data_IF_549278937296
#
_entry.id   IF_549278937296
#
_cell.length_a   1.000
_cell.length_b   1.000
_cell.length_c   1.000
_cell.angle_alpha   90.00
_cell.angle_beta   90.00
_cell.angle_gamma   90.00
#
_symmetry.space_group_name_H-M   'P 1'
#
loop_
_entity.id
_entity.type
_entity.pdbx_description
1 polymer ?
#
# COMPACT_ATOMS: atom_id res chain seq x y z
N UNK A 1 18.20 -81.69 9.76
CA UNK A 1 16.71 -82.10 9.73
C UNK A 1 15.99 -81.20 8.67
N UNK A 2 15.74 -81.51 7.32
CA UNK A 2 15.13 -80.65 6.19
C UNK A 2 13.93 -80.02 6.96
N UNK A 3 13.91 -78.65 7.25
CA UNK A 3 12.53 -77.66 6.91
C UNK A 3 11.62 -78.37 5.84
N UNK A 4 10.27 -79.01 6.10
CA UNK A 4 9.26 -79.39 5.21
C UNK A 4 9.29 -77.99 4.39
N UNK A 5 8.64 -78.43 3.14
CA UNK A 5 8.47 -77.60 1.96
C UNK A 5 7.57 -76.20 2.16
N UNK A 6 6.11 -76.67 2.83
CA UNK A 6 5.31 -76.25 3.41
C UNK A 6 5.49 -75.22 4.76
N UNK A 7 6.57 -75.13 5.36
CA UNK A 7 7.07 -74.15 5.91
C UNK A 7 7.80 -73.06 5.69
N UNK A 8 8.66 -73.58 4.20
CA UNK A 8 9.35 -72.26 3.22
C UNK A 8 8.33 -71.76 3.07
N UNK A 9 6.97 -72.24 2.32
CA UNK A 9 5.96 -71.25 1.58
C UNK A 9 5.38 -70.56 3.08
N UNK A 10 4.82 -70.73 3.84
CA UNK A 10 4.45 -69.58 4.92
C UNK A 10 5.72 -68.60 5.45
N UNK A 11 6.91 -69.28 5.43
CA UNK A 11 7.95 -68.08 5.58
C UNK A 11 7.91 -67.07 4.28
N UNK A 12 7.49 -67.58 3.12
CA UNK A 12 7.52 -66.68 2.31
C UNK A 12 6.87 -65.25 2.15
N UNK A 13 5.22 -65.97 2.49
CA UNK A 13 4.17 -65.32 2.76
C UNK A 13 4.24 -64.17 3.31
N UNK A 14 4.72 -64.89 4.85
CA UNK A 14 4.69 -63.47 6.12
C UNK A 14 6.06 -62.54 5.82
N UNK A 15 7.40 -62.79 4.92
CA UNK A 15 8.03 -62.10 4.95
C UNK A 15 7.35 -60.92 3.60
N UNK A 16 6.44 -61.30 2.52
CA UNK A 16 6.26 -60.80 1.89
C UNK A 16 4.93 -59.99 1.84
N UNK A 17 3.76 -60.37 2.77
CA UNK A 17 2.58 -58.86 3.80
C UNK A 17 3.97 -58.10 4.36
N UNK A 18 4.79 -58.51 4.88
CA UNK A 18 5.40 -57.34 5.81
C UNK A 18 5.80 -56.40 4.95
N UNK A 19 7.26 -56.68 4.05
CA UNK A 19 7.21 -55.68 3.23
C UNK A 19 6.38 -55.01 2.29
N UNK A 20 4.89 -55.48 1.86
CA UNK A 20 4.02 -54.49 1.54
C UNK A 20 3.72 -53.63 2.42
N UNK A 21 3.27 -54.11 3.86
CA UNK A 21 2.88 -53.09 5.22
C UNK A 21 3.68 -51.85 5.26
N UNK A 22 5.17 -52.29 5.20
CA UNK A 22 6.41 -51.43 5.43
C UNK A 22 6.19 -50.16 4.40
N UNK A 23 6.04 -50.90 2.96
CA UNK A 23 5.63 -49.98 1.42
C UNK A 23 4.66 -48.78 1.95
N UNK A 24 3.45 -49.92 2.28
CA UNK A 24 2.17 -48.82 2.58
C UNK A 24 2.27 -47.74 3.61
N UNK A 25 2.79 -48.17 4.73
CA UNK A 25 3.03 -47.62 5.56
C UNK A 25 4.16 -45.82 5.47
N UNK A 26 5.02 -46.14 4.69
CA UNK A 26 5.96 -45.42 4.36
C UNK A 26 5.40 -44.18 3.34
N UNK A 27 4.61 -45.04 2.50
CA UNK A 27 3.79 -44.17 1.40
C UNK A 27 2.76 -43.62 2.08
N UNK A 28 2.22 -43.47 3.08
CA UNK A 28 1.15 -43.00 3.99
C UNK A 28 1.79 -41.57 4.51
N UNK A 29 2.82 -42.03 5.13
CA UNK A 29 3.78 -41.31 6.05
C UNK A 29 4.48 -39.71 4.73
N UNK A 30 5.07 -40.74 3.76
CA UNK A 30 4.96 -39.62 2.89
C UNK A 30 4.47 -39.06 2.72
N UNK A 31 3.30 -39.13 2.01
CA UNK A 31 2.34 -38.24 1.55
C UNK A 31 1.55 -37.55 2.66
N UNK A 32 1.51 -37.79 3.77
CA UNK A 32 1.22 -36.72 5.14
C UNK A 32 1.82 -35.67 5.14
N UNK A 33 3.14 -36.28 5.24
CA UNK A 33 4.33 -35.20 5.30
C UNK A 33 4.52 -34.20 4.35
N UNK A 34 4.22 -34.36 3.22
CA UNK A 34 4.27 -33.56 1.73
C UNK A 34 2.83 -32.99 1.64
N UNK A 35 1.49 -33.61 2.44
CA UNK A 35 0.39 -32.40 2.41
C UNK A 35 0.45 -31.38 3.27
N UNK A 36 1.09 -31.28 4.49
CA UNK A 36 1.34 -31.17 5.46
C UNK A 36 2.77 -29.66 5.40
N UNK A 37 3.18 -29.90 4.25
CA UNK A 37 4.33 -29.05 3.50
C UNK A 37 3.75 -28.01 2.72
N UNK A 38 2.90 -28.85 1.84
CA UNK A 38 2.23 -27.44 0.82
C UNK A 38 1.37 -27.17 1.18
N UNK A 39 0.68 -26.84 2.55
CA UNK A 39 -0.83 -26.24 3.01
C UNK A 39 0.19 -24.83 3.54
N UNK A 40 1.21 -24.89 3.96
CA UNK A 40 1.86 -23.67 4.56
C UNK A 40 2.74 -22.55 3.79
N UNK A 41 2.61 -22.74 2.25
CA UNK A 41 3.15 -22.11 1.47
C UNK A 41 2.17 -20.66 0.91
N UNK A 42 1.19 -21.18 1.12
CA UNK A 42 -0.04 -20.58 0.49
C UNK A 42 -0.59 -18.62 1.04
N UNK A 43 0.20 -18.61 2.35
CA UNK A 43 -0.28 -17.15 2.62
C UNK A 43 0.97 -16.26 2.35
N UNK A 44 1.08 -16.07 1.27
CA UNK A 44 2.10 -14.85 1.24
C UNK A 44 1.80 -14.12 -0.69
N UNK A 45 0.94 -12.80 -0.20
CA UNK A 45 0.63 -12.12 -1.38
C UNK A 45 -0.70 -11.24 -1.89
N UNK A 46 -0.95 -10.90 -0.55
CA UNK A 46 -1.68 -9.72 -1.19
C UNK A 46 -1.61 -8.64 -0.61
N UNK A 47 -0.27 -8.18 -0.83
CA UNK A 47 0.05 -6.80 -0.79
C UNK A 47 -0.47 -5.65 -1.53
N UNK A 48 -1.72 -5.40 -1.70
CA UNK A 48 -2.29 -4.36 -2.22
C UNK A 48 -1.38 -3.67 -2.62
N UNK A 49 -0.71 -3.33 -3.93
CA UNK A 49 0.24 -2.25 -4.13
C UNK A 49 -0.71 -0.71 -4.06
N UNK A 50 0.12 -0.21 -2.75
CA UNK A 50 -0.69 1.81 -2.52
C UNK A 50 0.36 2.32 -3.47
N UNK A 51 -0.05 2.70 -5.00
CA UNK A 51 0.40 3.80 -5.32
C UNK A 51 0.09 5.54 -4.56
N UNK A 52 0.89 6.25 -4.08
CA UNK A 52 1.22 7.37 -3.97
C UNK A 52 1.48 7.98 -4.90
N UNK A 53 0.32 9.51 -5.48
CA UNK A 53 0.80 10.23 -6.70
C UNK A 53 1.57 11.38 -5.65
N UNK A 54 2.73 11.76 -5.89
CA UNK A 54 3.71 12.46 -5.37
C UNK A 54 3.46 13.53 -6.41
N UNK A 55 3.64 15.49 -6.00
CA UNK A 55 3.47 16.16 -7.04
C UNK A 55 5.07 16.75 -5.81
N UNK A 56 5.78 17.46 -7.06
CA UNK A 56 7.23 18.39 -6.46
C UNK A 56 6.71 19.22 -7.13
N UNK A 57 6.81 20.59 -6.61
CA UNK A 57 6.64 21.84 -6.79
C UNK A 57 7.71 23.08 -5.98
N UNK A 58 7.55 23.96 -6.25
CA UNK A 58 8.49 25.24 -5.67
C UNK A 58 7.34 26.77 -5.44
N UNK A 59 7.83 27.40 -3.95
CA UNK A 59 7.17 28.71 -3.94
C UNK A 59 8.29 29.58 -4.43
N UNK A 60 7.95 30.77 -5.04
CA UNK A 60 8.77 31.98 -5.32
C UNK A 60 8.71 32.47 -4.05
N UNK A 61 9.66 33.57 -3.86
CA UNK A 61 10.28 33.89 -2.69
C UNK A 61 9.06 34.75 -2.26
N UNK A 62 8.25 35.91 -2.82
CA UNK A 62 6.95 36.22 -2.00
C UNK A 62 6.05 35.80 -1.25
N UNK A 63 5.97 36.19 0.12
CA UNK A 63 5.47 35.52 0.69
C UNK A 63 3.40 34.99 0.45
N UNK A 64 3.43 35.46 -1.01
CA UNK A 64 1.80 35.07 -1.36
C UNK A 64 2.12 34.51 -2.38
N UNK A 65 3.20 33.28 -2.45
CA UNK A 65 2.98 32.81 -3.46
C UNK A 65 2.65 31.65 -3.68
N UNK A 66 1.50 31.28 -4.43
CA UNK A 66 0.36 29.79 -3.82
C UNK A 66 1.07 28.92 -5.45
N UNK A 67 0.69 27.81 -5.37
CA UNK A 67 0.39 27.03 -6.06
C UNK A 67 -1.25 26.74 -6.02
N UNK A 68 -1.53 26.55 -6.81
CA UNK A 68 -3.37 25.93 -7.28
C UNK A 68 -3.38 24.78 -8.27
N UNK A 69 -3.67 23.43 -7.77
CA UNK A 69 -3.95 22.13 -8.15
C UNK A 69 -5.28 22.33 -7.98
N UNK A 70 -5.94 21.06 -9.45
CA UNK A 70 -7.04 20.57 -9.08
C UNK A 70 -6.48 18.87 -8.92
N UNK A 71 -7.28 18.23 -8.06
CA UNK A 71 -6.99 16.61 -8.07
C UNK A 71 -8.33 15.94 -8.29
N UNK A 72 -8.49 15.38 -9.12
CA UNK A 72 -9.84 14.28 -9.83
C UNK A 72 -10.18 12.95 -9.21
N UNK A 73 -10.66 12.49 -8.38
CA UNK A 73 -11.02 11.23 -8.04
C UNK A 73 -11.95 10.65 -8.94
N UNK A 74 -11.58 9.31 -9.10
CA UNK A 74 -12.98 8.66 -9.61
C UNK A 74 -12.42 7.32 -9.81
N UNK A 75 -13.49 6.42 -10.10
CA UNK A 75 -13.84 4.98 -10.09
C UNK A 75 -12.91 4.36 -11.39
N UNK A 76 -11.82 3.85 -10.73
CA UNK A 76 -11.07 2.99 -12.21
C UNK A 76 -11.10 1.61 -12.15
N UNK A 77 -11.95 1.38 -11.20
CA UNK A 77 -12.55 -0.38 -11.47
C UNK A 77 -12.03 -0.73 -9.85
N UNK A 78 -11.62 -0.28 -9.10
CA UNK A 78 -11.73 -0.37 -7.70
C UNK A 78 -12.48 -0.18 -7.12
N UNK A 79 -13.42 0.37 -7.45
CA UNK A 79 -14.57 1.11 -6.82
C UNK A 79 -14.73 2.58 -6.76
N UNK A 80 -16.08 3.43 -6.11
CA UNK A 80 -15.56 4.85 -5.73
C UNK A 80 -15.02 4.97 -5.24
N UNK A 81 -14.46 6.21 -5.17
CA UNK A 81 -13.63 6.64 -4.56
C UNK A 81 -14.42 7.42 -3.43
N UNK A 82 -13.97 7.29 -2.08
CA UNK A 82 -14.95 7.47 -0.86
C UNK A 82 -14.59 9.06 -0.60
N UNK A 83 -12.71 9.31 -0.45
CA UNK A 83 -12.19 10.32 0.12
C UNK A 83 -10.81 10.77 -0.69
N UNK A 84 -10.52 11.73 -0.55
CA UNK A 84 -9.19 11.97 -1.15
C UNK A 84 -8.49 12.31 0.52
N UNK A 85 -7.03 11.60 0.82
CA UNK A 85 -5.72 11.30 1.60
C UNK A 85 -4.88 12.39 0.82
N UNK A 86 -4.27 13.03 1.70
CA UNK A 86 -3.39 14.19 1.44
C UNK A 86 -2.13 14.95 2.43
N UNK A 87 -1.12 14.58 2.31
CA UNK A 87 -0.22 15.95 3.31
C UNK A 87 1.10 16.23 1.98
N UNK A 88 1.56 16.94 3.04
CA UNK A 88 2.74 17.93 2.53
C UNK A 88 3.81 18.03 3.03
N UNK A 89 4.66 17.95 2.72
CA UNK A 89 6.58 17.96 3.32
C UNK A 89 7.11 19.35 2.59
N UNK A 90 8.12 19.93 3.37
CA UNK A 90 8.78 21.30 2.94
C UNK A 90 10.27 20.67 2.93
N UNK A 91 10.52 20.67 1.41
CA UNK A 91 11.89 19.89 1.28
C UNK A 91 13.04 21.02 1.35
N UNK A 92 13.15 22.13 1.04
CA UNK A 92 14.51 22.95 0.99
C UNK A 92 14.39 24.54 0.60
N UNK A 93 14.49 25.61 0.64
CA UNK A 93 15.46 25.05 1.94
C UNK A 93 14.82 25.31 3.12
N UNK A 94 16.00 24.66 3.90
CA UNK A 94 15.59 24.77 5.49
C UNK A 94 16.06 26.30 5.74
N UNK A 95 14.75 26.63 6.26
CA UNK A 95 14.47 28.16 6.46
C UNK A 95 13.31 28.69 7.22
N UNK A 96 12.42 29.85 7.46
CA UNK A 96 11.34 30.02 8.31
C UNK A 96 10.29 29.71 7.27
N UNK A 97 9.51 30.19 6.31
CA UNK A 97 8.77 29.73 5.86
C UNK A 97 8.17 28.30 5.60
N UNK A 98 7.14 28.16 6.41
CA UNK A 98 6.72 26.69 6.31
C UNK A 98 5.53 26.59 5.30
N UNK A 99 5.82 25.11 4.63
CA UNK A 99 4.64 24.76 4.01
C UNK A 99 3.64 24.10 4.30
N UNK A 100 2.27 24.88 3.49
CA UNK A 100 0.81 24.44 3.94
C UNK A 100 -0.02 23.73 2.79
N UNK A 101 -1.07 23.09 2.95
CA UNK A 101 -1.85 22.44 1.81
C UNK A 101 -2.82 22.83 2.67
N UNK A 102 -4.24 23.28 1.76
CA UNK A 102 -5.49 23.45 2.19
C UNK A 102 -6.18 22.84 1.18
N UNK A 103 -7.01 21.51 0.83
CA UNK A 103 -8.50 21.32 0.18
C UNK A 103 -9.61 21.61 0.55
N UNK A 104 -10.25 21.98 -0.66
CA UNK A 104 -11.58 22.39 -0.91
C UNK A 104 -12.70 21.21 -1.27
N UNK A 105 -13.67 20.48 -1.39
CA UNK A 105 -14.79 20.21 -2.16
C UNK A 105 -15.95 20.37 -1.49
N UNK A 106 -16.45 21.18 -2.23
CA UNK A 106 -18.41 21.41 -1.85
C UNK A 106 -18.15 22.44 -0.92
N UNK A 107 -18.79 22.20 0.51
CA UNK A 107 -18.85 22.48 1.77
C UNK A 107 -17.65 22.04 2.91
N UNK A 108 -17.23 21.10 2.06
CA UNK A 108 -15.86 20.89 2.95
C UNK A 108 -14.56 21.88 2.49
N UNK A 109 -13.69 21.93 3.66
CA UNK A 109 -12.52 22.71 3.62
C UNK A 109 -11.54 22.03 4.85
N UNK A 110 -10.58 21.40 4.58
CA UNK A 110 -9.63 21.49 5.32
C UNK A 110 -8.10 21.66 5.42
N UNK A 111 -7.19 21.98 6.49
CA UNK A 111 -5.95 22.31 5.81
C UNK A 111 -4.54 21.72 6.74
N UNK A 112 -3.50 21.28 6.27
CA UNK A 112 -2.57 20.59 7.07
C UNK A 112 -1.27 21.46 7.03
N UNK A 113 -0.10 21.44 7.66
CA UNK A 113 0.61 22.04 7.53
C UNK A 113 2.04 21.59 8.11
N UNK A 114 3.12 21.00 7.24
CA UNK A 114 4.81 20.60 7.63
C UNK A 114 5.15 21.60 8.87
N UNK A 115 4.96 20.80 10.02
CA UNK A 115 5.44 22.40 11.22
C UNK A 115 6.55 21.86 11.58
N UNK A 116 7.42 21.13 10.84
CA UNK A 116 9.40 21.10 11.12
C UNK A 116 9.65 20.59 10.21
N UNK A 117 10.47 22.15 9.52
CA UNK A 117 11.31 22.23 8.44
C UNK A 117 12.67 21.46 8.34
N UNK A 118 12.88 20.60 6.82
CA UNK A 118 14.57 19.98 7.31
C UNK A 118 14.44 18.34 7.73
N UNK A 119 13.54 17.70 7.92
CA UNK A 119 13.06 16.66 8.44
C UNK A 119 12.89 15.65 6.91
N UNK A 120 12.26 14.41 6.89
CA UNK A 120 11.99 13.52 6.07
C UNK A 120 10.31 13.11 6.10
N UNK A 121 9.84 13.90 7.17
CA UNK A 121 8.64 13.32 7.83
C UNK A 121 7.79 14.55 7.34
N UNK A 122 6.71 14.11 6.15
CA UNK A 122 5.11 14.47 6.05
C UNK A 122 4.15 15.27 7.41
N UNK A 123 3.57 16.25 6.94
CA UNK A 123 2.46 16.94 7.61
C UNK A 123 1.67 15.64 8.47
N UNK A 124 1.08 15.95 9.21
CA UNK A 124 -0.20 15.01 9.45
C UNK A 124 -1.31 15.26 8.12
N UNK A 125 -1.28 13.74 7.89
CA UNK A 125 -2.47 13.65 7.30
C UNK A 125 -3.89 14.16 7.13
N UNK A 126 -4.16 14.55 6.12
CA UNK A 126 -5.85 15.41 5.18
C UNK A 126 -6.31 14.54 4.94
N UNK A 127 -8.09 13.92 5.60
CA UNK A 127 -8.57 13.38 4.71
C UNK A 127 -9.55 14.05 4.77
N UNK A 128 -10.07 14.43 3.54
CA UNK A 128 -11.99 14.97 2.97
C UNK A 128 -12.46 14.09 2.50
N UNK A 129 -13.88 13.56 2.78
CA UNK A 129 -14.67 12.44 2.39
C UNK A 129 -15.62 13.04 1.56
N UNK A 130 -15.29 13.83 0.07
CA UNK A 130 -15.88 14.22 -1.20
C UNK A 130 -16.33 13.19 -1.98
N UNK A 131 -15.86 12.11 -1.99
CA UNK A 131 -16.11 11.01 -2.87
C UNK A 131 -15.25 11.58 -3.98
N UNK A 132 -15.99 10.60 -5.38
CA UNK A 132 -15.56 11.01 -6.59
C UNK A 132 -16.12 12.81 -6.94
N UNK A 133 -14.91 13.23 -8.20
CA UNK A 133 -15.02 14.27 -9.19
C UNK A 133 -13.70 15.33 -7.74
N UNK A 134 -13.81 16.43 -8.39
CA UNK A 134 -12.65 17.30 -8.66
C UNK A 134 -12.60 18.07 -6.76
N UNK A 135 -11.52 18.03 -6.33
CA UNK A 135 -11.22 18.65 -5.54
C UNK A 135 -9.90 19.72 -5.51
N UNK A 136 -10.33 20.93 -5.11
CA UNK A 136 -9.55 22.45 -5.11
C UNK A 136 -8.18 22.15 -4.02
N UNK A 137 -7.02 22.15 -4.50
CA UNK A 137 -6.15 22.41 -3.63
C UNK A 137 -4.92 23.17 -3.72
N UNK A 138 -4.59 23.99 -2.27
CA UNK A 138 -4.41 25.01 -2.55
C UNK A 138 -2.88 25.02 -1.89
N UNK A 139 -1.44 25.23 -2.31
CA UNK A 139 -0.32 25.54 -1.76
C UNK A 139 0.00 26.35 -1.50
N UNK A 140 0.79 26.98 -0.24
CA UNK A 140 0.86 28.24 -0.13
C UNK A 140 2.32 27.93 1.28
N UNK A 141 2.63 29.22 1.79
CA UNK A 141 3.42 29.25 2.83
C UNK A 141 3.47 30.41 3.80
N UNK A 142 4.21 30.90 4.91
CA UNK A 142 4.07 31.10 6.51
C UNK A 142 4.79 32.62 5.88
N UNK A 143 5.52 32.72 5.51
CA UNK A 143 6.20 33.89 5.19
C UNK A 143 7.14 34.01 3.85
N UNK A 144 7.52 35.11 3.57
CA UNK A 144 8.54 35.54 2.23
C UNK A 144 9.92 34.61 2.60
N UNK A 145 10.64 33.95 1.54
CA UNK A 145 11.62 32.89 1.06
C UNK A 145 10.96 32.01 0.29
N UNK A 146 12.68 31.35 -1.07
CA UNK A 146 12.25 30.73 -1.53
C UNK A 146 11.90 29.29 -0.63
N UNK A 147 11.05 28.18 -1.26
CA UNK A 147 10.47 27.03 -0.90
C UNK A 147 10.55 26.00 -2.15
N UNK A 148 10.30 24.68 -1.51
CA UNK A 148 10.33 23.29 -2.60
C UNK A 148 9.65 22.24 -1.75
N UNK A 149 8.99 21.94 -2.19
CA UNK A 149 8.12 21.31 -1.59
C UNK A 149 7.44 19.78 -2.31
N UNK A 150 6.87 18.84 -1.71
CA UNK A 150 6.64 17.75 -2.29
C UNK A 150 5.56 17.13 -1.52
N UNK A 151 3.80 17.09 -2.29
CA UNK A 151 2.61 16.59 -1.83
C UNK A 151 2.39 15.14 -2.16
N UNK A 152 2.11 14.65 -1.33
CA UNK A 152 1.43 13.16 -1.33
C UNK A 152 0.09 12.76 -1.03
N UNK A 153 -0.52 12.43 -2.33
CA UNK A 153 -2.27 12.71 -2.19
C UNK A 153 -2.47 10.69 -2.86
N UNK A 154 -3.99 10.84 -2.54
CA UNK A 154 -4.69 9.60 -2.83
C UNK A 154 -5.97 9.62 -3.10
N UNK A 155 -6.72 9.16 -3.62
CA UNK A 155 -7.94 8.89 -3.66
C UNK A 155 -8.16 7.35 -3.46
N UNK A 156 -8.69 7.53 -2.14
CA UNK A 156 -8.99 6.11 -1.68
C UNK A 156 -10.70 5.17 -1.40
N UNK A 157 -11.04 4.20 -1.85
CA UNK A 157 -12.59 3.97 -0.91
C UNK A 157 -12.58 4.20 0.39
N UNK A 158 -13.81 3.61 0.70
CA UNK A 158 -13.76 3.65 2.27
C UNK A 158 -13.09 2.45 3.12
N UNK A 159 -12.91 1.53 2.43
CA UNK A 159 -11.91 0.52 2.84
C UNK A 159 -10.40 1.21 2.70
N UNK A 160 -10.05 2.18 1.72
CA UNK A 160 -8.58 2.61 2.36
C UNK A 160 -7.92 2.37 0.79
N UNK A 161 -8.45 1.42 -0.04
CA UNK A 161 -8.10 0.70 -1.38
C UNK A 161 -8.20 2.23 -2.48
N UNK A 162 -6.91 2.22 -3.18
CA UNK A 162 -6.54 2.96 -4.39
C UNK A 162 -8.06 3.32 -5.06
N UNK A 163 -8.24 4.37 -5.55
CA UNK A 163 -9.11 4.61 -6.86
C UNK A 163 -7.85 5.26 -8.02
N UNK A 164 -8.49 5.87 -8.83
CA UNK A 164 -8.49 6.48 -10.11
C UNK A 164 -7.48 8.08 -9.50
N UNK A 165 -6.72 8.16 -10.07
CA UNK A 165 -6.84 9.63 -9.11
C UNK A 165 -5.56 10.22 -10.84
N UNK A 166 -5.94 11.81 -10.87
CA UNK A 166 -5.00 12.48 -11.49
C UNK A 166 -4.97 13.90 -10.73
N UNK A 167 -3.83 14.49 -11.37
CA UNK A 167 -3.82 16.12 -10.87
C UNK A 167 -3.79 16.99 -12.21
N UNK A 168 -4.03 18.42 -11.72
CA UNK A 168 -3.91 19.36 -12.76
C UNK A 168 -3.16 20.79 -12.09
N UNK A 169 -1.94 21.17 -12.54
CA UNK A 169 -1.83 22.68 -11.93
C UNK A 169 -2.60 23.37 -12.87
N UNK A 170 -3.30 24.45 -11.90
CA UNK A 170 -4.19 25.33 -12.33
C UNK A 170 -3.33 26.75 -12.38
N UNK A 171 -2.55 26.74 -11.42
CA UNK A 171 -1.29 27.74 -11.26
C UNK A 171 -0.12 27.78 -10.69
N UNK A 172 0.71 28.06 -11.37
CA UNK A 172 2.57 28.09 -10.77
C UNK A 172 2.41 29.39 -10.42
N UNK A 173 3.05 29.54 -9.40
CA UNK A 173 3.61 31.49 -9.01
C UNK A 173 5.21 31.09 -9.06
#
# INVERSE_FOLDING_TARGET
MPLKLSELENINSIFTADLSAYEDDMRHTIFKKAFVTASVLTVLGYAGSASAHDISGGLGKAATATDYYQISCYDDGNGPADHLSIQVIDVAPVAKPMISVQVTKGIQASNTTDAVDGNATYSPALTIRGGNGDYAVTIDKTAAGLETYSLQYHCETSSGDHTGTSSTILVNQ
#
